data_IF_080378220590
#
_entry.id   IF_080378220590
#
_cell.length_a   1.000
_cell.length_b   1.000
_cell.length_c   1.000
_cell.angle_alpha   90.00
_cell.angle_beta   90.00
_cell.angle_gamma   90.00
#
_symmetry.space_group_name_H-M   'P 1'
#
loop_
_entity.id
_entity.type
_entity.pdbx_description
1 polymer ?
#
# COMPACT_ATOMS: atom_id res chain seq x y z
N UNK A 1 -3.26 -2.80 -6.87
CA UNK A 1 -4.57 -2.15 -6.32
C UNK A 1 -5.21 -1.80 -7.68
N UNK A 2 -5.90 -1.74 -8.07
CA UNK A 2 -7.20 -0.94 -8.69
C UNK A 2 -8.43 -0.25 -8.17
N UNK A 3 -8.94 0.64 -9.25
CA UNK A 3 -10.36 0.87 -9.02
C UNK A 3 -11.70 0.47 -9.92
N UNK A 4 -12.38 -0.12 -9.02
CA UNK A 4 -13.73 -0.75 -9.77
C UNK A 4 -14.99 -0.25 -9.44
N UNK A 5 -15.22 1.11 -10.36
CA UNK A 5 -16.27 1.95 -10.21
C UNK A 5 -15.59 2.86 -9.04
N UNK A 6 -16.52 3.25 -7.82
CA UNK A 6 -15.92 3.47 -6.60
C UNK A 6 -14.98 3.30 -5.82
N UNK A 7 -14.83 2.01 -5.78
CA UNK A 7 -14.40 0.87 -4.79
C UNK A 7 -12.92 0.61 -5.20
N UNK A 8 -12.38 0.79 -4.77
CA UNK A 8 -10.61 0.36 -4.54
C UNK A 8 -10.24 -1.13 -4.28
N UNK A 9 -10.15 -1.97 -5.06
CA UNK A 9 -10.18 -3.26 -4.65
C UNK A 9 -8.19 -3.77 -5.08
N UNK A 10 -8.28 -5.40 -4.45
CA UNK A 10 -6.82 -5.84 -4.73
C UNK A 10 -6.71 -6.42 -3.56
N UNK A 11 -5.41 -7.09 -3.59
CA UNK A 11 -4.74 -7.54 -2.48
C UNK A 11 -4.44 -6.78 -1.34
N UNK A 12 -4.17 -5.57 -1.43
CA UNK A 12 -4.09 -4.83 -0.06
C UNK A 12 -4.91 -4.31 0.33
N UNK A 13 -6.06 -4.25 -0.36
CA UNK A 13 -7.22 -3.91 0.14
C UNK A 13 -8.27 -4.61 1.08
N UNK A 14 -7.69 -6.11 0.50
CA UNK A 14 -8.65 -7.07 1.42
C UNK A 14 -7.67 -7.45 2.52
N UNK A 15 -6.07 -7.10 2.52
CA UNK A 15 -5.76 -6.81 4.05
C UNK A 15 -5.83 -6.57 4.96
N UNK A 16 -6.38 -5.09 4.32
CA UNK A 16 -6.59 -3.70 5.12
C UNK A 16 -7.65 -3.90 5.96
N UNK A 17 -8.93 -4.17 5.35
CA UNK A 17 -10.38 -4.66 5.66
C UNK A 17 -10.21 -5.51 6.97
N UNK A 18 -9.32 -6.71 6.24
CA UNK A 18 -9.22 -7.83 7.58
C UNK A 18 -8.74 -7.55 8.47
N UNK A 19 -7.86 -6.76 8.36
CA UNK A 19 -7.05 -5.78 9.74
C UNK A 19 -7.88 -5.08 10.33
N UNK A 20 -8.78 -4.20 10.03
CA UNK A 20 -9.68 -3.46 10.59
C UNK A 20 -10.93 -4.21 10.81
N UNK A 21 -11.38 -5.25 10.76
CA UNK A 21 -12.46 -5.96 10.97
C UNK A 21 -11.86 -6.65 12.17
N UNK A 22 -10.66 -7.19 12.65
CA UNK A 22 -9.95 -7.74 13.87
C UNK A 22 -10.14 -6.60 14.57
N UNK A 23 -9.69 -5.80 14.58
CA UNK A 23 -9.84 -4.73 15.29
C UNK A 23 -10.69 -3.80 15.97
N UNK A 24 -11.56 -3.81 15.36
CA UNK A 24 -12.94 -3.28 15.42
C UNK A 24 -13.02 -1.91 14.54
N UNK A 25 -12.54 -1.66 13.87
CA UNK A 25 -12.00 -0.29 13.08
C UNK A 25 -12.76 0.02 11.65
N UNK A 26 -12.88 1.16 11.57
CA UNK A 26 -13.49 1.24 10.29
C UNK A 26 -12.41 1.84 9.14
N UNK A 27 -12.56 1.31 8.14
CA UNK A 27 -11.50 1.01 7.17
C UNK A 27 -11.95 2.75 5.99
N UNK A 28 -10.86 3.51 6.09
CA UNK A 28 -11.01 4.75 5.45
C UNK A 28 -9.90 4.38 4.10
N UNK A 29 -9.95 4.74 3.02
CA UNK A 29 -8.94 4.39 1.89
C UNK A 29 -8.64 5.67 1.05
N UNK A 30 -7.66 6.22 0.87
CA UNK A 30 -7.08 7.25 0.54
C UNK A 30 -6.45 6.75 -0.91
N UNK A 31 -6.91 7.42 -2.02
CA UNK A 31 -6.46 7.18 -3.13
C UNK A 31 -4.89 7.78 -3.68
N UNK A 32 -3.73 7.95 -3.78
CA UNK A 32 -2.99 8.67 -3.45
C UNK A 32 -1.85 8.15 -4.79
N UNK A 33 -1.14 8.98 -5.34
CA UNK A 33 0.13 8.60 -6.38
C UNK A 33 0.86 8.23 -5.15
N UNK A 34 1.51 6.83 -5.74
CA UNK A 34 2.48 5.81 -4.94
C UNK A 34 3.58 6.62 -4.17
N UNK A 35 4.22 7.67 -4.74
CA UNK A 35 4.85 8.50 -4.43
C UNK A 35 4.80 9.23 -3.33
N UNK A 36 3.46 9.54 -2.79
CA UNK A 36 3.25 10.63 -2.08
C UNK A 36 2.51 10.15 -0.31
N UNK A 37 2.83 8.11 -0.80
CA UNK A 37 2.09 7.17 0.72
C UNK A 37 3.03 7.19 2.01
N UNK A 38 4.61 7.32 1.50
CA UNK A 38 5.57 7.70 2.38
C UNK A 38 5.19 8.61 3.20
N UNK A 39 5.59 9.68 2.73
CA UNK A 39 4.93 11.47 3.52
C UNK A 39 3.61 11.54 4.20
N UNK A 40 2.32 10.80 3.56
CA UNK A 40 1.29 10.65 3.67
C UNK A 40 1.28 9.99 5.76
N UNK A 41 2.02 8.79 5.86
CA UNK A 41 2.01 8.06 6.75
C UNK A 41 3.02 9.07 7.88
N UNK A 42 4.22 9.34 7.35
CA UNK A 42 5.31 9.96 8.24
C UNK A 42 4.44 11.25 8.86
N UNK A 43 3.61 11.67 8.24
CA UNK A 43 3.33 13.13 8.39
C UNK A 43 1.88 13.02 9.35
N UNK A 44 1.47 11.65 9.46
CA UNK A 44 0.18 11.52 10.04
C UNK A 44 -1.15 11.67 9.20
N UNK A 45 -0.98 11.74 7.90
CA UNK A 45 -2.36 12.07 7.32
C UNK A 45 -3.18 10.83 6.86
N UNK A 46 -2.14 9.51 7.02
CA UNK A 46 -2.65 8.37 6.73
C UNK A 46 -1.90 7.44 8.21
N UNK A 47 -2.41 6.32 8.64
CA UNK A 47 -2.24 5.41 9.52
C UNK A 47 -1.06 4.19 8.97
N UNK A 48 -1.39 4.13 8.06
CA UNK A 48 -0.68 2.84 7.15
C UNK A 48 -0.47 2.88 5.70
N UNK A 49 0.40 2.62 4.96
CA UNK A 49 0.31 2.32 3.53
C UNK A 49 0.04 0.74 3.33
N UNK A 50 -0.39 0.64 2.43
CA UNK A 50 -0.40 -0.57 1.79
C UNK A 50 -0.79 -0.39 0.41
N UNK A 51 0.54 -1.00 -0.92
CA UNK A 51 0.37 -0.47 -1.86
C UNK A 51 1.71 -1.30 -2.90
N UNK A 52 1.46 -2.57 -2.46
CA UNK A 52 2.54 -3.44 -2.93
C UNK A 52 4.14 -2.74 -2.67
N UNK A 53 4.46 -2.31 -1.45
CA UNK A 53 6.12 -1.77 -1.22
C UNK A 53 6.94 -2.80 -1.19
N UNK A 54 7.88 -2.30 -1.41
CA UNK A 54 8.78 -2.96 -1.21
C UNK A 54 10.05 -2.44 -0.33
N UNK A 55 10.44 -3.24 1.06
CA UNK A 55 11.44 -2.37 1.66
C UNK A 55 12.69 -2.24 1.19
N UNK A 56 13.03 -1.30 1.79
CA UNK A 56 14.08 -0.60 1.17
C UNK A 56 14.65 0.41 2.20
N UNK A 57 16.02 0.31 2.45
CA UNK A 57 16.66 1.06 3.49
C UNK A 57 16.31 2.74 3.94
N UNK A 58 16.34 2.81 2.75
CA UNK A 58 15.68 4.79 2.55
C UNK A 58 14.21 4.89 3.08
N UNK A 59 13.14 3.67 2.99
CA UNK A 59 12.18 3.91 3.73
C UNK A 59 12.09 3.45 4.59
N UNK A 60 12.85 2.67 5.10
CA UNK A 60 13.14 2.60 6.70
C UNK A 60 13.34 3.47 7.81
N UNK A 61 13.96 4.77 7.05
CA UNK A 61 14.13 5.52 7.95
C UNK A 61 13.70 6.76 8.37
N UNK A 62 12.21 6.62 6.94
CA UNK A 62 11.07 7.16 7.50
C UNK A 62 10.11 6.78 8.21
N UNK A 63 9.87 5.12 7.68
CA UNK A 63 8.47 4.54 8.02
C UNK A 63 8.85 3.08 8.68
N UNK A 64 8.24 2.28 9.32
CA UNK A 64 8.49 1.01 9.73
C UNK A 64 7.60 0.32 9.24
N UNK A 65 8.34 -1.04 8.58
CA UNK A 65 7.13 -1.97 7.78
C UNK A 65 6.69 -3.33 8.60
N UNK A 66 5.71 -3.88 8.07
CA UNK A 66 5.40 -5.27 8.08
C UNK A 66 6.42 -6.57 7.95
N UNK A 67 5.88 -7.69 8.55
CA UNK A 67 6.66 -8.89 7.81
C UNK A 67 6.36 -8.99 6.30
N UNK A 68 6.94 -9.34 5.28
CA UNK A 68 6.58 -9.39 4.35
C UNK A 68 5.48 -10.58 3.57
N UNK A 69 4.52 -9.97 2.99
CA UNK A 69 3.22 -10.48 2.94
C UNK A 69 2.79 -11.33 1.63
N UNK A 70 3.86 -10.60 0.51
CA UNK A 70 4.14 -10.96 -0.97
C UNK A 70 5.10 -10.92 -1.68
N UNK A 71 5.29 -11.93 -2.52
CA UNK A 71 6.63 -11.78 -3.30
C UNK A 71 6.41 -11.36 -4.62
N UNK A 72 7.31 -10.40 -5.71
CA UNK A 72 7.24 -10.34 -6.69
C UNK A 72 8.19 -10.17 -7.17
N UNK A 73 8.02 -10.29 -8.77
CA UNK A 73 9.51 -10.03 -9.31
C UNK A 73 9.13 -8.86 -10.37
N UNK A 74 10.03 -7.93 -10.06
CA UNK A 74 9.99 -6.52 -10.98
C UNK A 74 10.49 -6.49 -13.19
N UNK A 75 10.02 -6.07 -13.60
CA UNK A 75 10.14 -6.35 -14.39
C UNK A 75 9.75 -5.01 -15.61
N UNK A 76 10.69 -4.82 -16.17
CA UNK A 76 10.40 -3.46 -17.30
C UNK A 76 9.52 -3.73 -18.62
N UNK A 77 8.07 -3.34 -18.64
CA UNK A 77 7.87 -3.71 -20.20
C UNK A 77 7.90 -3.24 -21.48
N UNK A 78 8.61 -2.95 -22.47
CA UNK A 78 8.80 -2.82 -23.56
C UNK A 78 7.98 -2.83 -24.83
N UNK A 79 7.79 -2.23 -25.78
CA UNK A 79 7.62 -2.11 -26.99
C UNK A 79 8.45 -2.91 -27.87
N UNK A 80 7.09 -4.35 -28.41
CA UNK A 80 7.99 -5.41 -29.17
C UNK A 80 8.13 -4.55 -30.40
N UNK A 81 9.78 -5.18 -30.95
CA UNK A 81 9.87 -4.31 -32.80
C UNK A 81 9.45 -5.34 -33.25
#
# INVERSE_FOLDING_TARGET
>A
EYREGDTIVGIDADIAQAICDKLGYELEIDDMEFDAILAAVQSGKADFGAAGMTVTEDRLESVDFTDTYANASQVIIVKAD
#
